data_IF_440786210369
#
_entry.id   IF_440786210369
#
_cell.length_a   1.000
_cell.length_b   1.000
_cell.length_c   1.000
_cell.angle_alpha   90.00
_cell.angle_beta   90.00
_cell.angle_gamma   90.00
#
_symmetry.space_group_name_H-M   'P 1'
#
loop_
_entity.id
_entity.type
_entity.pdbx_description
1 polymer ?
#
# COMPACT_ATOMS: atom_id res chain seq x y z
N UNK A 1 -9.85 -25.65 -2.81
CA UNK A 1 -9.50 -25.49 -4.31
C UNK A 1 -9.91 -24.54 -4.78
N UNK A 2 -11.43 -23.70 -4.77
CA UNK A 2 -11.61 -22.68 -4.98
C UNK A 2 -11.09 -21.01 -4.84
N UNK A 3 -10.50 -21.11 -3.49
CA UNK A 3 -10.29 -19.83 -2.15
C UNK A 3 -8.73 -20.19 -2.67
N UNK A 4 -7.95 -21.11 -3.02
CA UNK A 4 -6.63 -21.21 -4.05
C UNK A 4 -6.31 -20.48 -4.87
N UNK A 5 -7.34 -21.28 -5.99
CA UNK A 5 -7.56 -20.39 -7.86
C UNK A 5 -8.30 -18.43 -7.43
N UNK A 6 -8.64 -17.94 -6.24
CA UNK A 6 -8.99 -16.56 -5.59
C UNK A 6 -7.86 -16.07 -5.87
N UNK A 7 -7.06 -16.65 -4.91
CA UNK A 7 -5.22 -16.19 -4.80
C UNK A 7 -4.83 -15.66 -5.62
N UNK A 8 -4.98 -16.93 -6.52
CA UNK A 8 -3.71 -16.29 -7.99
C UNK A 8 -4.53 -15.46 -8.69
N UNK A 9 -6.07 -15.32 -8.82
CA UNK A 9 -6.68 -14.40 -9.87
C UNK A 9 -6.92 -13.00 -8.99
N UNK A 10 -6.53 -13.14 -7.77
CA UNK A 10 -5.89 -11.67 -6.92
C UNK A 10 -5.23 -11.13 -7.22
N UNK A 11 -3.94 -12.14 -7.02
CA UNK A 11 -1.98 -11.61 -7.92
C UNK A 11 -1.76 -11.10 -8.99
N UNK A 12 -2.81 -11.91 -10.02
CA UNK A 12 -2.69 -11.19 -10.88
C UNK A 12 -3.44 -10.22 -11.62
N UNK A 13 -4.80 -9.51 -11.14
CA UNK A 13 -5.18 -8.73 -10.57
C UNK A 13 -4.97 -7.36 -10.13
N UNK A 14 -4.00 -7.91 -8.92
CA UNK A 14 -2.70 -6.82 -8.46
C UNK A 14 -1.72 -6.01 -9.75
N UNK A 15 -1.46 -7.41 -10.26
CA UNK A 15 -0.22 -7.47 -11.29
C UNK A 15 -0.46 -6.34 -12.50
N UNK A 16 -1.89 -6.70 -13.07
CA UNK A 16 -2.60 -5.73 -13.84
C UNK A 16 -2.91 -4.17 -13.59
N UNK A 17 -3.24 -3.95 -12.48
CA UNK A 17 -3.65 -3.02 -11.70
C UNK A 17 -2.33 -1.81 -11.35
N UNK A 18 -1.32 -2.59 -11.23
CA UNK A 18 0.20 -2.06 -11.27
C UNK A 18 0.74 -1.84 -12.22
N UNK A 19 0.80 -2.90 -13.29
CA UNK A 19 1.36 -2.69 -14.39
C UNK A 19 0.37 -1.37 -15.34
N UNK A 20 -0.63 -1.38 -15.18
CA UNK A 20 -1.89 -0.34 -16.04
C UNK A 20 -1.24 1.43 -15.18
N UNK A 21 -1.22 1.12 -13.56
CA UNK A 21 -0.74 2.08 -13.56
C UNK A 21 0.74 2.65 -13.26
N UNK A 22 1.24 2.06 -13.26
CA UNK A 22 3.00 2.52 -14.09
C UNK A 22 3.03 3.26 -15.25
N UNK A 23 2.22 2.84 -16.36
CA UNK A 23 1.95 3.39 -17.77
C UNK A 23 0.91 4.25 -18.08
N UNK A 24 -0.17 4.59 -17.01
CA UNK A 24 -1.02 5.79 -16.46
C UNK A 24 0.03 6.71 -15.83
N UNK A 25 0.76 6.28 -15.28
CA UNK A 25 1.59 7.65 -14.51
C UNK A 25 3.01 8.14 -15.38
N UNK A 26 3.40 7.30 -16.05
CA UNK A 26 4.30 7.42 -17.34
C UNK A 26 3.61 8.65 -18.12
N UNK A 27 2.33 8.33 -18.82
CA UNK A 27 1.53 9.15 -19.87
C UNK A 27 1.23 10.23 -18.84
N UNK A 28 0.85 9.95 -17.42
CA UNK A 28 0.75 11.11 -16.85
C UNK A 28 1.88 12.21 -16.93
N UNK A 29 3.23 12.00 -16.31
CA UNK A 29 4.29 12.26 -16.25
C UNK A 29 4.71 13.05 -18.18
N UNK A 30 4.31 12.42 -19.11
CA UNK A 30 4.50 12.89 -20.07
C UNK A 30 3.59 14.07 -20.46
N UNK A 31 1.97 14.23 -19.80
CA UNK A 31 1.11 15.74 -19.96
C UNK A 31 2.19 16.33 -19.16
N UNK A 32 2.18 16.19 -17.84
CA UNK A 32 2.92 16.72 -16.57
C UNK A 32 3.94 18.08 -17.78
N UNK A 33 4.74 17.37 -18.18
CA UNK A 33 6.10 18.18 -19.06
C UNK A 33 5.23 18.71 -20.20
N UNK A 34 4.43 18.90 -20.44
CA UNK A 34 3.64 19.39 -21.46
C UNK A 34 3.28 20.78 -21.06
N UNK A 35 2.61 20.23 -19.87
CA UNK A 35 1.83 21.27 -19.28
C UNK A 35 2.25 22.36 -18.45
N UNK A 36 2.98 22.44 -18.10
CA UNK A 36 4.15 23.33 -17.47
C UNK A 36 4.64 24.57 -18.01
N UNK A 37 4.28 25.61 -17.85
CA UNK A 37 4.39 26.79 -18.97
C UNK A 37 5.96 27.23 -18.30
N UNK A 38 6.49 27.10 -17.54
CA UNK A 38 7.87 27.73 -17.05
C UNK A 38 8.84 27.35 -17.64
N UNK A 39 9.34 28.83 -18.31
CA UNK A 39 10.56 28.58 -19.27
C UNK A 39 11.73 28.46 -19.12
N UNK A 40 12.15 28.12 -18.30
CA UNK A 40 13.46 27.27 -17.61
C UNK A 40 13.20 25.98 -17.33
N UNK A 41 12.29 25.07 -17.08
CA UNK A 41 11.67 24.03 -17.29
C UNK A 41 12.62 22.83 -17.47
N UNK A 42 13.58 21.78 -16.69
CA UNK A 42 14.24 20.85 -17.20
C UNK A 42 13.82 19.57 -16.00
N UNK A 43 13.98 18.00 -16.97
CA UNK A 43 14.16 17.05 -15.99
C UNK A 43 15.63 16.36 -16.20
N UNK A 44 16.76 17.57 -16.39
CA UNK A 44 17.85 17.07 -16.60
C UNK A 44 18.23 16.46 -15.00
N UNK A 45 18.90 15.11 -15.29
CA UNK A 45 19.50 14.61 -13.80
C UNK A 45 20.60 15.50 -13.27
N UNK A 46 21.24 16.20 -14.52
CA UNK A 46 22.58 17.57 -13.69
C UNK A 46 22.18 18.21 -13.08
N UNK A 47 20.35 18.69 -12.98
CA UNK A 47 19.65 19.52 -12.35
C UNK A 47 19.21 19.43 -10.91
N UNK A 48 20.24 20.08 -10.01
CA UNK A 48 19.93 19.70 -8.37
C UNK A 48 18.21 19.62 -7.68
N UNK A 49 17.57 20.70 -8.63
CA UNK A 49 16.46 20.25 -7.78
C UNK A 49 15.41 18.91 -8.62
N UNK A 50 15.76 18.98 -9.50
CA UNK A 50 15.56 16.99 -10.40
C UNK A 50 15.86 15.96 -9.17
N UNK A 51 17.05 15.88 -9.04
CA UNK A 51 17.69 14.93 -8.20
C UNK A 51 17.33 15.02 -7.06
N UNK A 52 16.63 15.94 -6.29
CA UNK A 52 16.12 16.52 -5.01
C UNK A 52 14.93 16.13 -4.68
N UNK A 53 14.19 16.40 -6.23
CA UNK A 53 12.67 15.70 -6.32
C UNK A 53 12.83 14.06 -6.36
N UNK A 54 14.10 13.90 -7.11
CA UNK A 54 13.68 12.65 -7.21
C UNK A 54 13.66 11.32 -5.77
N UNK A 55 14.54 12.03 -4.98
CA UNK A 55 15.01 11.56 -3.65
C UNK A 55 13.98 11.42 -2.76
N UNK A 56 12.53 12.63 -2.94
CA UNK A 56 11.35 13.07 -2.16
C UNK A 56 10.75 11.61 -2.57
N UNK A 57 10.21 11.50 -3.57
CA UNK A 57 9.55 11.01 -4.20
C UNK A 57 9.94 9.75 -4.49
N UNK A 58 11.60 9.23 -4.19
CA UNK A 58 11.49 8.03 -4.07
C UNK A 58 11.29 7.52 -2.90
N UNK A 59 11.19 8.26 -1.67
CA UNK A 59 10.76 7.87 -0.03
C UNK A 59 9.25 7.71 -0.12
N UNK A 60 8.53 8.66 -0.49
CA UNK A 60 6.94 8.79 -0.62
C UNK A 60 6.63 7.46 -0.74
N UNK A 61 6.46 6.53 -1.66
CA UNK A 61 6.16 5.34 -1.86
C UNK A 61 6.54 4.09 -0.58
N UNK A 62 7.81 4.46 0.28
CA UNK A 62 7.93 3.49 2.05
C UNK A 62 7.50 4.67 3.05
N UNK A 63 7.51 6.02 3.00
CA UNK A 63 6.46 6.44 3.90
C UNK A 63 5.25 6.19 3.84
N UNK A 64 4.40 6.03 2.64
CA UNK A 64 3.07 5.57 3.00
C UNK A 64 3.12 3.99 3.09
N UNK A 65 4.01 3.06 2.63
CA UNK A 65 3.74 1.82 3.36
C UNK A 65 3.90 1.62 4.73
N UNK A 66 4.82 2.70 5.13
CA UNK A 66 4.97 2.75 6.77
C UNK A 66 3.88 3.02 7.58
N UNK A 67 3.11 4.06 7.01
CA UNK A 67 1.50 4.60 7.78
C UNK A 67 0.66 3.28 7.60
N UNK A 68 0.65 2.68 6.34
CA UNK A 68 -0.29 1.84 6.20
C UNK A 68 -0.11 0.62 7.00
N UNK A 69 0.85 0.09 6.92
CA UNK A 69 1.74 -0.89 7.78
C UNK A 69 1.22 -1.08 8.99
N UNK A 70 2.06 0.02 9.72
CA UNK A 70 1.65 0.49 10.92
C UNK A 70 -0.17 0.90 11.55
N UNK A 71 -0.28 0.73 11.02
CA UNK A 71 -1.89 1.25 11.08
C UNK A 71 -2.73 0.14 10.99
N UNK A 72 -2.39 -1.00 10.04
CA UNK A 72 -3.09 -2.43 9.94
C UNK A 72 -2.38 -2.83 11.52
N UNK A 73 -1.24 -2.83 11.95
CA UNK A 73 -0.41 -3.52 12.79
C UNK A 73 -1.29 -2.71 14.42
N UNK A 74 -1.63 -1.76 14.71
CA UNK A 74 -2.38 -1.17 15.58
C UNK A 74 -3.42 -2.27 15.69
N UNK A 75 -4.35 -2.13 14.26
CA UNK A 75 -5.74 -2.26 14.42
C UNK A 75 -5.80 -4.13 14.62
N UNK A 76 -5.03 -4.74 14.01
CA UNK A 76 -4.88 -6.31 14.11
C UNK A 76 -4.65 -6.14 15.56
N UNK A 77 -3.61 -5.61 16.46
CA UNK A 77 -3.20 -6.35 17.79
C UNK A 77 -4.45 -5.92 18.68
N UNK A 78 -5.05 -4.46 18.73
CA UNK A 78 -6.97 -4.25 19.24
C UNK A 78 -7.16 -5.64 18.84
N UNK A 79 -7.91 -5.87 17.51
CA UNK A 79 -8.69 -7.28 16.97
C UNK A 79 -8.14 -8.27 17.87
N UNK A 80 -7.42 -8.51 17.90
CA UNK A 80 -6.38 -9.74 18.75
C UNK A 80 -6.48 -9.79 20.67
N UNK A 81 -6.63 -8.61 21.36
CA UNK A 81 -6.91 -8.07 22.28
C UNK A 81 -8.47 -8.80 22.95
N UNK A 82 -9.23 -8.30 21.72
CA UNK A 82 -10.39 -8.84 21.95
C UNK A 82 -11.30 -9.82 21.89
N UNK A 83 -10.71 -10.68 20.70
CA UNK A 83 -10.95 -11.86 20.60
C UNK A 83 -10.40 -12.84 21.98
N UNK A 84 -9.05 -12.83 22.06
CA UNK A 84 -8.76 -13.11 23.48
C UNK A 84 -10.01 -12.83 24.55
N UNK A 85 -10.57 -11.44 25.18
CA UNK A 85 -11.45 -10.91 26.13
C UNK A 85 -12.77 -11.95 25.87
N UNK A 86 -13.10 -12.13 24.57
CA UNK A 86 -14.36 -13.38 24.15
C UNK A 86 -14.49 -14.69 24.53
N UNK A 87 -13.03 -15.24 23.95
CA UNK A 87 -12.72 -16.47 24.62
C UNK A 87 -12.52 -16.63 26.04
N UNK A 88 -12.15 -15.56 26.64
CA UNK A 88 -11.99 -15.72 28.34
C UNK A 88 -13.22 -15.30 29.29
N UNK A 89 -14.21 -14.60 28.62
CA UNK A 89 -15.32 -14.20 29.30
C UNK A 89 -16.21 -14.50 28.91
N UNK A 90 -16.88 -15.51 27.35
CA UNK A 90 -17.90 -15.69 26.71
C UNK A 90 -17.75 -17.24 27.45
N UNK A 91 -18.52 -17.46 28.24
CA UNK A 91 -18.86 -18.94 28.75
C UNK A 91 -19.04 -19.78 27.46
N UNK A 92 -18.32 -20.70 26.98
CA UNK A 92 -18.93 -21.59 25.92
C UNK A 92 -18.78 -21.38 25.07
N UNK A 93 -17.54 -20.56 24.43
CA UNK A 93 -17.54 -19.87 23.33
C UNK A 93 -16.58 -20.74 22.65
N UNK A 94 -15.36 -21.31 23.53
CA UNK A 94 -14.04 -22.08 23.16
C UNK A 94 -14.29 -23.43 22.82
N UNK A 95 -15.60 -23.61 23.74
CA UNK A 95 -16.64 -25.12 23.59
C UNK A 95 -17.51 -25.16 22.78
N UNK A 96 -17.73 -23.80 21.83
CA UNK A 96 -18.88 -23.85 21.16
C UNK A 96 -20.38 -24.11 21.02
N UNK A 97 -20.12 -24.34 22.25
CA UNK A 97 -21.82 -25.07 22.70
C UNK A 97 -22.68 -24.28 21.68
N UNK A 98 -23.48 -24.88 22.22
CA UNK A 98 -24.96 -24.54 21.23
C UNK A 98 -25.65 -23.50 21.51
N UNK A 99 -26.44 -22.51 20.88
CA UNK A 99 -26.40 -20.96 21.49
C UNK A 99 -25.91 -19.89 21.68
N UNK A 100 -24.52 -20.44 21.69
CA UNK A 100 -23.69 -19.25 22.24
C UNK A 100 -22.46 -18.67 21.09
N UNK A 101 -22.60 -17.39 20.93
CA UNK A 101 -22.45 -17.01 19.91
C UNK A 101 -21.59 -15.58 20.00
N UNK A 102 -20.40 -15.53 19.17
CA UNK A 102 -19.16 -14.32 19.37
C UNK A 102 -19.79 -12.94 19.19
N UNK A 103 -19.27 -12.39 19.58
CA UNK A 103 -19.84 -10.66 19.17
C UNK A 103 -18.61 -10.17 18.50
N UNK A 104 -19.42 -10.17 17.04
CA UNK A 104 -18.66 -10.20 15.71
C UNK A 104 -18.92 -8.56 15.72
N UNK A 105 -19.37 -7.51 16.12
CA UNK A 105 -20.42 -6.29 16.60
C UNK A 105 -19.25 -5.51 16.33
N UNK A 106 -18.76 -6.16 18.09
CA UNK A 106 -17.17 -5.54 18.32
C UNK A 106 -16.09 -5.57 17.47
N UNK A 107 -16.10 -6.33 16.86
CA UNK A 107 -14.50 -6.24 16.21
C UNK A 107 -15.27 -5.59 14.76
N UNK A 108 -16.15 -5.62 14.77
CA UNK A 108 -16.34 -4.94 13.04
C UNK A 108 -16.04 -3.03 13.67
N UNK A 109 -16.62 -3.01 14.74
CA UNK A 109 -16.48 -1.63 15.14
C UNK A 109 -15.08 -1.29 15.67
N UNK A 110 -14.12 -1.91 15.92
CA UNK A 110 -12.78 -1.82 15.94
C UNK A 110 -12.05 -1.53 14.48
N UNK A 111 -12.44 -2.76 13.66
CA UNK A 111 -12.09 -2.55 12.43
C UNK A 111 -12.32 -0.86 11.44
N UNK A 112 -13.49 -0.87 11.80
CA UNK A 112 -14.18 0.30 11.19
C UNK A 112 -13.93 1.66 12.01
N UNK A 113 -13.34 1.64 13.13
CA UNK A 113 -13.03 2.97 13.22
C UNK A 113 -11.20 3.41 13.16
N UNK A 114 -10.79 2.15 13.17
CA UNK A 114 -9.50 1.91 12.89
C UNK A 114 -9.07 2.45 11.56
N UNK A 115 -9.11 2.04 10.81
CA UNK A 115 -9.95 2.48 9.64
C UNK A 115 -10.21 3.69 8.59
N UNK A 116 -11.19 4.00 9.25
CA UNK A 116 -12.00 5.22 9.19
C UNK A 116 -10.70 6.48 9.59
N UNK A 117 -9.94 6.52 10.74
CA UNK A 117 -9.15 7.23 11.15
C UNK A 117 -7.82 7.03 10.64
N UNK A 118 -7.00 6.14 10.42
CA UNK A 118 -5.87 5.63 9.65
C UNK A 118 -5.78 6.46 8.31
N UNK A 119 -6.88 6.15 7.62
CA UNK A 119 -7.31 6.47 6.36
C UNK A 119 -6.58 7.66 5.52
N UNK A 120 -6.58 8.54 6.65
CA UNK A 120 -6.63 10.22 6.31
C UNK A 120 -5.52 10.57 6.14
N UNK A 121 -4.12 10.20 7.12
CA UNK A 121 -2.64 10.55 6.58
C UNK A 121 -2.39 10.08 5.65
N UNK A 122 -2.26 8.83 5.11
CA UNK A 122 -1.76 8.10 4.01
C UNK A 122 -2.39 9.21 2.51
N UNK A 123 -3.64 9.41 2.68
CA UNK A 123 -4.69 9.98 1.87
C UNK A 123 -4.16 12.17 1.75
N UNK A 124 -3.74 12.21 2.73
CA UNK A 124 -3.30 13.63 2.51
C UNK A 124 -1.87 13.69 1.64
N UNK A 125 -1.14 12.87 2.44
CA UNK A 125 0.55 12.71 1.63
C UNK A 125 0.35 12.77 0.42
N UNK A 126 -0.60 11.93 -0.21
CA UNK A 126 -0.70 11.79 -2.05
C UNK A 126 -1.65 12.81 -2.44
N UNK A 127 -2.42 14.21 -1.79
CA UNK A 127 -2.55 15.30 -1.94
C UNK A 127 -1.50 16.60 -2.17
N UNK A 128 -0.96 16.34 -1.16
CA UNK A 128 -0.56 17.26 -0.20
C UNK A 128 0.83 17.36 -0.90
N UNK A 129 1.49 16.46 -0.81
CA UNK A 129 3.09 16.37 -1.43
C UNK A 129 3.71 16.69 -2.73
N UNK A 130 2.85 16.94 -4.05
CA UNK A 130 2.65 16.98 -4.72
C UNK A 130 2.45 18.71 -4.89
N UNK A 131 1.93 19.56 -3.86
CA UNK A 131 1.55 20.49 -3.95
C UNK A 131 2.57 21.31 -3.00
N UNK A 132 3.33 21.00 -2.19
CA UNK A 132 3.81 21.70 -1.66
C UNK A 132 5.78 21.53 -2.22
N UNK A 133 6.13 19.95 -2.89
CA UNK A 133 6.97 20.29 -3.73
C UNK A 133 6.51 21.29 -5.10
N UNK A 134 6.09 21.33 -6.00
CA UNK A 134 5.56 21.85 -6.54
C UNK A 134 5.79 23.31 -6.20
N UNK A 135 5.02 24.11 -5.21
CA UNK A 135 5.21 25.92 -5.01
C UNK A 135 6.35 25.82 -4.15
N UNK A 136 7.06 25.00 -3.66
CA UNK A 136 8.29 25.14 -2.74
C UNK A 136 9.49 25.07 -3.45
N UNK A 137 9.42 24.15 -4.02
CA UNK A 137 10.87 23.77 -4.58
C UNK A 137 10.97 23.81 -6.14
N UNK A 138 9.32 24.18 -6.96
CA UNK A 138 9.30 24.41 -8.18
C UNK A 138 8.83 23.09 -9.52
N UNK A 139 8.97 23.31 -10.61
CA UNK A 139 8.40 22.44 -11.56
C UNK A 139 9.09 21.45 -11.85
N UNK A 140 10.41 21.79 -11.80
CA UNK A 140 11.79 20.91 -12.21
C UNK A 140 11.73 19.69 -11.20
N UNK A 141 11.75 20.04 -9.84
CA UNK A 141 11.83 19.42 -8.53
C UNK A 141 10.23 18.17 -8.19
N UNK A 142 8.71 18.94 -9.03
CA UNK A 142 8.26 18.16 -9.01
C UNK A 142 8.16 16.84 -9.75
N UNK A 143 8.56 17.60 -10.99
CA UNK A 143 8.89 16.42 -12.12
C UNK A 143 9.62 15.19 -11.87
N UNK A 144 10.78 15.99 -10.96
CA UNK A 144 11.80 14.73 -9.89
C UNK A 144 11.27 13.82 -8.93
N UNK A 145 10.28 14.44 -8.67
CA UNK A 145 9.37 13.77 -7.44
C UNK A 145 8.00 12.72 -8.19
N UNK A 146 7.70 12.86 -9.26
CA UNK A 146 7.05 11.50 -9.91
C UNK A 146 7.92 10.84 -10.27
N UNK A 147 8.93 11.14 -11.05
CA UNK A 147 9.45 10.00 -11.63
C UNK A 147 10.32 8.96 -10.64
N UNK A 148 10.50 9.61 -9.36
CA UNK A 148 10.92 9.15 -7.97
C UNK A 148 10.21 8.09 -7.50
N UNK A 149 9.09 8.78 -7.34
CA UNK A 149 7.99 7.98 -7.07
C UNK A 149 6.95 6.45 -7.73
N UNK A 150 7.20 7.25 -9.28
CA UNK A 150 7.00 6.08 -10.46
C UNK A 150 7.94 5.02 -9.94
N UNK A 151 9.17 5.12 -10.13
CA UNK A 151 10.18 3.96 -10.17
C UNK A 151 10.07 3.00 -8.85
N UNK A 152 10.52 3.97 -7.65
CA UNK A 152 10.26 3.20 -6.33
C UNK A 152 9.01 2.59 -6.06
N UNK A 153 8.12 3.06 -6.02
CA UNK A 153 6.41 2.59 -6.20
C UNK A 153 5.90 1.04 -6.53
N UNK A 154 6.17 1.09 -8.11
CA UNK A 154 5.87 0.04 -8.79
C UNK A 154 7.06 -0.93 -8.60
N UNK A 155 7.91 -0.94 -8.08
CA UNK A 155 8.71 -2.21 -7.75
C UNK A 155 8.61 -2.37 -6.11
N UNK A 156 8.10 -1.59 -5.33
CA UNK A 156 7.55 -1.65 -3.99
C UNK A 156 6.37 -2.13 -4.13
N UNK A 157 5.31 -2.17 -4.71
CA UNK A 157 4.15 -3.05 -5.01
C UNK A 157 4.11 -4.01 -5.56
N UNK A 158 4.65 -4.16 -6.51
CA UNK A 158 5.16 -5.43 -7.24
C UNK A 158 5.41 -6.11 -5.97
N UNK A 159 6.56 -6.39 -5.31
CA UNK A 159 7.17 -6.88 -4.42
C UNK A 159 6.59 -7.11 -3.46
N UNK A 160 5.36 -5.98 -2.25
CA UNK A 160 4.72 -6.15 -1.53
C UNK A 160 3.45 -7.37 -2.00
N UNK A 161 2.71 -7.22 -3.27
CA UNK A 161 1.40 -7.58 -3.69
C UNK A 161 1.74 -9.56 -4.00
N UNK A 162 3.54 -9.38 -4.41
CA UNK A 162 3.91 -10.84 -4.97
C UNK A 162 4.03 -11.33 -3.91
N UNK A 163 5.13 -11.08 -2.77
CA UNK A 163 5.05 -11.54 -1.27
C UNK A 163 4.25 -12.18 -0.71
N UNK A 164 3.01 -11.23 -0.51
CA UNK A 164 1.95 -11.64 0.56
C UNK A 164 2.07 -12.44 -0.23
N UNK A 165 1.14 -12.52 -1.61
CA UNK A 165 0.41 -13.55 -2.44
C UNK A 165 1.41 -14.53 -2.17
N UNK A 166 2.35 -15.14 -2.05
CA UNK A 166 3.34 -15.88 -1.81
C UNK A 166 3.28 -16.78 -0.57
N UNK A 167 3.45 -16.30 0.58
CA UNK A 167 2.80 -16.80 1.69
C UNK A 167 1.77 -17.27 1.97
N UNK A 168 0.47 -16.52 1.25
CA UNK A 168 -0.99 -17.11 1.90
C UNK A 168 -0.98 -18.37 0.96
N UNK A 169 -0.36 -18.37 -0.22
CA UNK A 169 -0.09 -19.90 -1.06
C UNK A 169 0.63 -20.56 -0.36
N UNK A 170 1.73 -20.81 0.06
CA UNK A 170 3.05 -21.43 0.65
C UNK A 170 1.73 -21.95 2.11
N UNK A 171 1.02 -20.90 2.78
CA UNK A 171 0.25 -21.60 3.95
C UNK A 171 -0.89 -22.45 3.27
N UNK A 172 -1.42 -22.44 1.87
CA UNK A 172 -2.33 -22.97 1.66
C UNK A 172 -1.87 -24.35 0.88
N UNK A 173 -0.51 -24.29 1.00
CA UNK A 173 0.13 -25.32 0.19
C UNK A 173 -0.18 -26.66 1.43
N UNK A 174 0.51 -26.38 2.41
CA UNK A 174 0.82 -27.15 3.77
C UNK A 174 -0.77 -27.31 4.27
N UNK A 175 -1.87 -27.27 3.83
CA UNK A 175 -2.92 -27.11 4.11
C UNK A 175 -3.86 -28.10 3.22
N UNK A 176 -3.34 -28.11 2.19
CA UNK A 176 -3.85 -28.94 1.02
C UNK A 176 -2.80 -30.14 1.22
N UNK A 177 -2.24 -30.59 1.66
CA UNK A 177 -0.93 -31.56 1.88
C UNK A 177 -0.32 -32.03 0.37
N UNK A 178 0.09 -30.51 0.29
CA UNK A 178 0.81 -30.44 -1.39
C UNK A 178 2.61 -30.65 -1.06
N UNK A 179 2.50 -29.90 0.49
CA UNK A 179 3.73 -30.30 0.89
C UNK A 179 4.12 -31.72 1.60
N UNK A 180 5.08 -32.32 1.20
CA UNK A 180 5.49 -33.65 2.08
C UNK A 180 5.98 -33.80 3.34
N UNK A 181 5.22 -34.19 4.54
CA UNK A 181 6.04 -33.95 5.50
C UNK A 181 5.41 -32.94 6.56
N UNK A 182 4.65 -32.02 5.92
CA UNK A 182 4.31 -30.73 6.48
C UNK A 182 2.04 -30.85 6.79
N UNK A 183 2.04 -30.71 7.53
CA UNK A 183 0.38 -30.90 8.03
C UNK A 183 -0.49 -29.83 9.35
N UNK A 184 -1.42 -29.69 8.66
CA UNK A 184 -2.17 -28.55 9.44
C UNK A 184 -1.91 -28.82 10.76
N UNK A 185 -1.47 -27.47 11.28
CA UNK A 185 -1.73 -27.49 13.24
C UNK A 185 0.13 -28.11 13.19
N UNK A 186 0.92 -28.39 12.71
CA UNK A 186 2.32 -28.25 13.08
C UNK A 186 3.30 -26.97 13.10
N UNK A 187 4.62 -27.48 13.32
CA UNK A 187 5.07 -25.96 13.15
C UNK A 187 5.34 -25.77 11.97
N UNK A 188 5.60 -26.14 11.01
CA UNK A 188 5.62 -25.60 9.74
C UNK A 188 4.39 -24.87 9.24
N UNK A 189 3.27 -25.50 9.34
CA UNK A 189 2.03 -24.64 8.91
C UNK A 189 1.64 -23.31 9.86
N UNK A 190 1.69 -23.71 11.68
CA UNK A 190 2.15 -22.51 12.54
C UNK A 190 3.06 -20.96 11.99
N UNK A 191 4.25 -21.31 11.35
CA UNK A 191 4.75 -20.63 10.57
C UNK A 191 4.70 -19.92 9.40
N UNK A 192 4.00 -20.41 8.73
CA UNK A 192 3.38 -20.17 7.27
C UNK A 192 2.32 -19.54 7.65
N UNK A 193 1.75 -19.43 8.54
CA UNK A 193 0.55 -19.04 9.15
C UNK A 193 0.93 -17.01 9.99
N UNK A 194 2.07 -17.20 10.19
CA UNK A 194 2.76 -16.05 10.61
C UNK A 194 3.04 -15.49 9.32
N UNK A 195 3.58 -16.04 8.39
CA UNK A 195 3.80 -15.94 7.15
C UNK A 195 3.13 -15.22 6.21
N UNK A 196 1.59 -15.27 6.07
CA UNK A 196 0.97 -14.74 5.99
C UNK A 196 -0.06 -13.46 6.40
N UNK A 197 0.30 -13.75 7.72
CA UNK A 197 0.15 -12.56 8.40
C UNK A 197 0.53 -11.21 8.67
N UNK A 198 1.91 -11.47 7.97
CA UNK A 198 2.39 -10.52 7.62
C UNK A 198 2.36 -9.90 6.22
N UNK A 199 1.90 -10.97 5.31
CA UNK A 199 1.92 -11.01 4.31
C UNK A 199 0.84 -10.13 3.92
N UNK A 200 -0.16 -10.37 4.60
CA UNK A 200 -1.73 -9.69 4.64
C UNK A 200 -1.98 -8.11 4.64
N UNK A 201 -1.14 -7.36 5.61
CA UNK A 201 -1.29 -5.72 5.10
C UNK A 201 -0.12 -5.54 4.10
N UNK A 202 0.83 -6.40 3.45
CA UNK A 202 1.39 -6.68 2.20
C UNK A 202 0.19 -6.21 0.84
N UNK A 203 -0.35 -7.18 0.69
CA UNK A 203 -0.67 -7.74 -0.40
C UNK A 203 -2.22 -6.86 -0.80
N UNK A 204 -2.75 -6.60 0.57
CA UNK A 204 -4.35 -5.94 0.77
C UNK A 204 -4.28 -4.95 0.90
N UNK A 205 -3.48 -3.98 1.75
CA UNK A 205 -3.26 -2.66 1.77
C UNK A 205 -2.36 -1.71 1.19
N UNK A 206 -1.04 -2.14 1.66
CA UNK A 206 -0.12 -1.37 1.35
C UNK A 206 0.30 -1.37 -0.04
N UNK A 207 0.63 -2.76 -0.40
CA UNK A 207 0.91 -2.81 -1.59
C UNK A 207 -0.03 -1.98 -3.22
N UNK A 208 -1.41 -2.44 -2.60
CA UNK A 208 -2.49 -1.64 -3.84
C UNK A 208 -2.64 -0.38 -3.81
N UNK A 209 -2.46 0.26 -2.30
CA UNK A 209 -2.29 1.52 -2.06
C UNK A 209 -1.51 2.32 -2.94
N UNK A 210 -0.30 1.74 -2.93
CA UNK A 210 0.88 2.30 -3.82
C UNK A 210 0.80 2.92 -5.26
N UNK A 211 -0.17 2.18 -5.83
CA UNK A 211 -0.54 1.86 -7.38
C UNK A 211 -1.57 3.49 -7.32
N UNK A 212 -2.47 3.68 -6.56
CA UNK A 212 -3.30 5.02 -6.45
C UNK A 212 -2.37 6.37 -6.25
N UNK A 213 -1.50 5.71 -5.15
CA UNK A 213 -0.70 6.71 -4.35
C UNK A 213 0.01 7.26 -5.86
N UNK A 214 0.94 6.71 -7.00
CA UNK A 214 1.59 7.78 -8.01
C UNK A 214 0.64 7.66 -8.61
N UNK A 215 -0.41 7.11 -8.78
CA UNK A 215 -1.36 7.85 -9.92
C UNK A 215 -2.16 9.51 -9.51
N UNK A 216 -2.08 9.52 -8.32
CA UNK A 216 -3.28 10.66 -7.65
C UNK A 216 -1.96 11.50 -7.19
N UNK A 217 -0.68 11.59 -7.21
CA UNK A 217 0.45 12.45 -7.24
C UNK A 217 0.16 13.14 -8.56
N UNK A 218 0.51 12.22 -9.85
CA UNK A 218 0.58 12.46 -11.42
C UNK A 218 -0.48 12.95 -11.29
N UNK A 219 -1.87 12.87 -11.58
CA UNK A 219 -3.01 13.75 -11.79
C UNK A 219 -3.26 15.08 -10.75
N UNK A 220 -2.49 15.31 -9.54
CA UNK A 220 -2.63 16.40 -8.77
C UNK A 220 -1.55 17.77 -9.36
N UNK A 221 -0.06 17.41 -10.10
CA UNK A 221 0.85 17.83 -10.76
C UNK A 221 0.65 18.20 -11.78
N UNK A 222 -0.24 17.58 -12.52
CA UNK A 222 -0.85 17.80 -13.86
C UNK A 222 -1.72 19.00 -13.57
N UNK A 223 -2.87 18.61 -12.74
CA UNK A 223 -3.83 19.63 -12.38
C UNK A 223 -3.04 21.42 -12.52
N UNK A 224 -2.04 21.08 -11.26
CA UNK A 224 -1.29 22.52 -10.87
C UNK A 224 -0.10 22.64 -11.74
N UNK A 225 0.29 21.95 -12.97
CA UNK A 225 1.28 22.47 -13.55
C UNK A 225 1.63 23.70 -14.34
N UNK A 226 0.15 23.94 -14.66
CA UNK A 226 0.50 25.55 -15.13
C UNK A 226 0.49 26.39 -14.86
N UNK A 227 0.52 27.03 -13.12
CA UNK A 227 0.82 27.60 -12.20
C UNK A 227 1.91 27.68 -11.66
N UNK A 228 3.01 26.92 -11.87
CA UNK A 228 3.93 26.47 -11.48
C UNK A 228 4.95 27.41 -11.82
N UNK A 229 6.48 27.60 -10.69
CA UNK A 229 7.89 28.31 -11.26
C UNK A 229 8.60 27.54 -10.88
N UNK A 230 9.84 28.70 -10.66
CA UNK A 230 10.90 27.69 -9.68
C UNK A 230 11.07 27.42 -8.54
N UNK A 231 9.48 27.87 -7.84
CA UNK A 231 9.35 28.02 -6.61
C UNK A 231 9.82 28.88 -5.14
N UNK A 232 8.83 29.02 -4.00
CA UNK A 232 9.28 29.82 -3.43
C UNK A 232 10.27 30.20 -2.53
N UNK A 233 11.18 28.72 -2.44
CA UNK A 233 12.37 28.55 -1.43
C UNK A 233 13.78 28.78 -2.19
N UNK A 234 13.45 29.10 -3.88
CA UNK A 234 14.50 29.62 -5.08
C UNK A 234 14.38 30.92 -5.78
#
# INVERSE_FOLDING_TARGET
ALDSIGNTTAAVGKGFAIGSAALTSLALFAAYSTAVTYDEFTLSLADPSVVMGLLIGGALPFVVAAMTMTSVGKAAGEMVVEIRRQFKEIDGLLEGKEGVKPDSATCVDISTKAALREMVAPGLVAVFAPVIVGYALGASALGGMLAGALVTGVLLALFMANAGGAWDNAKKAIEQGHIEGAKKGDDAHDAAVIGDTIGDPFKDTSGPALNILIKLMSIVAVVIASGLDSGFLF
#
